data_IF_148783209928
#
_entry.id   IF_148783209928
#
_cell.length_a   1.000
_cell.length_b   1.000
_cell.length_c   1.000
_cell.angle_alpha   90.00
_cell.angle_beta   90.00
_cell.angle_gamma   90.00
#
_symmetry.space_group_name_H-M   'P 1'
#
loop_
_entity.id
_entity.type
_entity.pdbx_description
1 polymer ?
#
# COMPACT_ATOMS: atom_id res chain seq x y z
N UNK A 1 -9.38 -1.03 -8.88
CA UNK A 1 -10.74 -0.52 -8.65
C UNK A 1 -10.72 0.24 -7.87
N UNK A 2 -11.46 1.83 -7.93
CA UNK A 2 -11.21 2.98 -7.43
C UNK A 2 -11.21 2.93 -6.15
N UNK A 3 -10.89 3.52 -5.11
CA UNK A 3 -11.38 4.17 -3.75
C UNK A 3 -12.49 4.88 -3.79
N UNK A 4 -12.96 5.99 -4.53
CA UNK A 4 -13.60 6.46 -4.70
C UNK A 4 -15.16 5.25 -5.22
N UNK A 5 -15.28 4.57 -5.27
CA UNK A 5 -16.15 3.37 -5.46
C UNK A 5 -16.48 3.34 -3.85
N UNK A 6 -15.66 2.93 -2.94
CA UNK A 6 -16.02 2.57 -1.67
C UNK A 6 -16.34 3.59 -0.71
N UNK A 7 -16.24 4.84 -1.39
CA UNK A 7 -16.62 6.80 -0.62
C UNK A 7 -16.63 7.10 -0.95
N UNK A 8 -17.69 8.28 -0.82
CA UNK A 8 -18.10 9.64 -1.71
C UNK A 8 -17.07 10.40 -1.21
N UNK A 9 -16.04 10.52 -0.63
CA UNK A 9 -14.80 11.26 0.07
C UNK A 9 -13.28 11.17 0.13
N UNK A 10 -13.64 10.25 -1.42
CA UNK A 10 -12.21 9.85 -2.14
C UNK A 10 -12.20 10.40 -3.50
N UNK A 11 -11.48 11.50 -4.23
CA UNK A 11 -11.46 11.70 -5.81
C UNK A 11 -10.30 10.44 -6.05
N UNK A 12 -10.83 9.38 -6.77
CA UNK A 12 -9.78 8.57 -7.22
C UNK A 12 -9.46 8.77 -8.45
N UNK A 13 -8.13 8.16 -8.77
CA UNK A 13 -7.60 8.31 -10.25
C UNK A 13 -7.64 9.93 -11.00
N UNK A 14 -6.73 10.82 -10.05
CA UNK A 14 -7.22 11.97 -10.44
C UNK A 14 -5.36 12.21 -11.40
N UNK A 15 -5.56 12.36 -12.94
CA UNK A 15 -4.40 12.27 -13.03
C UNK A 15 -3.58 13.97 -13.25
N UNK A 16 -2.61 13.55 -12.70
CA UNK A 16 -1.31 14.33 -12.96
C UNK A 16 -0.88 14.68 -13.81
N UNK A 17 -0.48 15.67 -14.97
CA UNK A 17 0.71 16.23 -15.65
C UNK A 17 2.41 16.46 -14.86
N UNK A 18 2.79 15.49 -14.83
CA UNK A 18 4.12 15.95 -14.62
C UNK A 18 5.54 16.39 -15.70
N UNK A 19 4.61 17.03 -17.27
CA UNK A 19 5.54 16.98 -18.36
C UNK A 19 6.61 18.35 -17.60
N UNK A 20 7.76 18.42 -17.73
CA UNK A 20 8.84 19.36 -17.59
C UNK A 20 8.81 19.36 -16.05
N UNK A 21 8.72 18.81 -15.17
CA UNK A 21 9.06 18.21 -14.22
C UNK A 21 10.21 17.51 -13.51
N UNK A 22 11.17 17.21 -13.12
CA UNK A 22 12.50 17.08 -13.04
C UNK A 22 12.31 16.26 -11.43
N UNK A 23 11.27 14.92 -11.92
CA UNK A 23 11.01 13.60 -11.21
C UNK A 23 11.92 12.62 -11.02
N UNK A 24 13.50 12.87 -10.88
CA UNK A 24 14.56 12.58 -11.36
C UNK A 24 14.92 11.41 -10.22
N UNK A 25 14.62 9.89 -10.61
CA UNK A 25 15.26 8.80 -9.80
C UNK A 25 16.34 7.46 -10.90
N UNK A 26 15.37 7.20 -11.80
CA UNK A 26 16.01 6.59 -13.41
C UNK A 26 15.52 6.92 -15.09
N UNK A 27 16.15 6.48 -15.94
CA UNK A 27 15.97 7.06 -16.93
C UNK A 27 14.90 6.60 -17.95
N UNK A 28 13.72 6.02 -17.66
CA UNK A 28 12.75 5.69 -17.86
C UNK A 28 12.05 7.14 -17.95
N UNK A 29 12.04 7.70 -18.55
CA UNK A 29 11.50 9.00 -19.36
C UNK A 29 10.35 8.85 -19.94
N UNK A 30 9.42 7.85 -20.19
CA UNK A 30 8.77 8.20 -20.91
C UNK A 30 7.18 7.29 -20.13
N UNK A 31 7.54 6.71 -19.15
CA UNK A 31 6.36 6.34 -18.18
C UNK A 31 5.61 7.67 -17.27
N UNK A 32 6.51 8.16 -16.89
CA UNK A 32 6.04 8.99 -15.93
C UNK A 32 5.66 10.43 -16.45
N UNK A 33 5.35 10.80 -17.72
CA UNK A 33 4.40 11.53 -18.62
C UNK A 33 3.01 11.83 -17.74
N UNK A 34 2.34 11.01 -17.31
CA UNK A 34 0.80 11.20 -16.82
C UNK A 34 1.00 10.38 -15.83
N UNK A 35 0.32 10.56 -14.12
CA UNK A 35 0.29 9.80 -13.15
C UNK A 35 -1.10 10.11 -12.72
N UNK A 36 -1.72 8.65 -12.56
CA UNK A 36 -3.05 9.12 -11.45
C UNK A 36 -3.08 8.37 -9.65
N UNK A 37 -3.13 9.52 -8.67
CA UNK A 37 -2.97 9.41 -7.68
C UNK A 37 -4.60 9.37 -6.97
N UNK A 38 -4.86 8.98 -5.77
CA UNK A 38 -6.22 9.16 -4.81
C UNK A 38 -5.95 10.10 -4.49
N UNK A 39 -7.19 10.44 -3.87
CA UNK A 39 -7.13 11.82 -2.59
C UNK A 39 -8.42 11.87 -1.78
N UNK A 40 -8.14 12.00 -0.53
CA UNK A 40 -8.77 12.27 0.33
C UNK A 40 -9.37 13.68 0.59
N UNK A 41 -10.72 13.93 0.80
CA UNK A 41 -11.40 15.41 0.73
C UNK A 41 -11.70 15.48 2.11
N UNK A 42 -11.77 16.66 2.93
CA UNK A 42 -12.44 16.88 3.66
C UNK A 42 -13.99 17.13 3.68
N UNK A 43 -14.68 16.27 4.75
CA UNK A 43 -16.48 16.51 4.55
C UNK A 43 -16.90 17.90 4.84
N UNK A 44 -16.46 18.60 5.71
CA UNK A 44 -16.54 19.95 6.60
C UNK A 44 -15.27 20.93 5.96
N UNK A 45 -15.72 22.55 5.44
CA UNK A 45 -14.74 23.34 5.12
C UNK A 45 -15.13 23.78 3.65
N UNK A 46 -14.36 25.63 3.22
CA UNK A 46 -14.74 25.69 2.39
C UNK A 46 -13.13 25.00 1.34
N UNK A 47 -13.30 24.17 1.19
CA UNK A 47 -12.14 23.84 -0.20
C UNK A 47 -10.89 22.77 0.52
N UNK A 48 -10.20 21.98 0.91
CA UNK A 48 -9.23 21.33 1.39
C UNK A 48 -9.06 19.69 1.06
N UNK A 49 -8.14 19.55 -0.23
CA UNK A 49 -7.70 17.82 -0.22
C UNK A 49 -6.95 17.74 1.15
N UNK A 50 -7.09 16.88 1.71
CA UNK A 50 -6.06 16.92 3.22
C UNK A 50 -5.19 15.68 2.90
N UNK A 51 -5.58 14.54 2.26
CA UNK A 51 -4.59 13.25 2.28
C UNK A 51 -4.14 13.25 0.78
N UNK A 52 -3.18 12.73 0.57
CA UNK A 52 -2.58 12.04 -1.19
C UNK A 52 -1.95 10.48 -0.29
N UNK A 53 -2.82 9.76 -1.31
CA UNK A 53 -3.02 8.59 -1.34
C UNK A 53 -2.49 7.70 -2.26
N UNK A 54 -1.70 7.38 -2.23
CA UNK A 54 -1.26 6.00 -3.31
C UNK A 54 -1.37 5.03 -2.90
N UNK A 55 -2.68 3.92 -3.46
CA UNK A 55 -2.64 2.74 -3.13
C UNK A 55 -2.96 1.41 -3.86
N UNK A 56 -1.87 0.36 -3.16
CA UNK A 56 -1.50 -0.88 -3.69
C UNK A 56 -1.71 -2.29 -3.25
N UNK A 57 -1.88 -2.74 -4.12
CA UNK A 57 -2.06 -4.89 -3.37
C UNK A 57 -0.90 -5.57 -3.79
N UNK A 58 -0.82 -6.02 -2.54
CA UNK A 58 0.51 -6.54 -2.24
C UNK A 58 0.28 -8.38 -1.65
N UNK A 59 1.01 -9.35 -2.38
CA UNK A 59 0.65 -10.45 -1.31
C UNK A 59 2.24 -11.01 -0.50
N UNK A 60 1.72 -11.14 0.67
CA UNK A 60 3.08 -12.13 1.35
C UNK A 60 2.85 -13.64 1.74
N UNK A 61 3.46 -14.35 1.05
CA UNK A 61 3.52 -15.87 1.20
C UNK A 61 4.47 -16.22 2.72
N UNK A 62 3.57 -16.86 3.86
CA UNK A 62 3.73 -17.45 4.84
C UNK A 62 4.19 -18.69 5.16
N UNK A 63 3.95 -19.50 3.85
CA UNK A 63 4.03 -20.78 3.98
C UNK A 63 5.51 -21.58 4.82
N UNK A 64 5.51 -22.28 5.69
CA UNK A 64 6.73 -23.17 5.82
C UNK A 64 7.88 -23.07 5.26
N UNK A 65 8.17 -23.27 4.11
CA UNK A 65 8.84 -23.39 3.59
C UNK A 65 9.26 -21.69 2.85
N UNK A 66 8.22 -20.76 2.97
CA UNK A 66 8.38 -19.36 1.99
C UNK A 66 9.20 -18.75 2.49
N UNK A 67 10.48 -17.64 1.94
CA UNK A 67 11.52 -17.11 2.46
C UNK A 67 10.53 -15.90 3.63
N UNK A 68 9.51 -15.77 3.66
CA UNK A 68 8.50 -14.68 3.88
C UNK A 68 9.48 -13.30 3.86
N UNK A 69 9.34 -13.17 2.58
CA UNK A 69 9.62 -11.98 1.91
C UNK A 69 8.71 -11.38 1.11
N UNK A 70 8.81 -10.03 0.36
CA UNK A 70 8.02 -9.58 -0.62
C UNK A 70 8.54 -9.85 -2.02
N UNK A 71 8.08 -10.49 -3.01
CA UNK A 71 8.94 -10.70 -4.29
C UNK A 71 9.05 -9.31 -4.95
N UNK A 72 9.89 -9.47 -5.95
CA UNK A 72 10.44 -8.65 -6.90
C UNK A 72 9.43 -7.55 -7.16
N UNK A 73 8.19 -8.04 -7.71
CA UNK A 73 6.72 -7.12 -7.91
C UNK A 73 6.27 -6.72 -7.12
N UNK A 74 5.91 -6.90 -5.70
CA UNK A 74 5.70 -6.29 -4.83
C UNK A 74 6.81 -5.15 -4.07
N UNK A 75 7.88 -5.47 -4.09
CA UNK A 75 8.66 -4.43 -3.70
C UNK A 75 9.39 -3.43 -5.03
N UNK A 76 8.33 -3.72 -5.66
CA UNK A 76 8.36 -2.57 -7.15
C UNK A 76 7.28 -2.05 -6.82
N UNK A 77 5.93 -2.82 -6.58
CA UNK A 77 4.75 -2.03 -6.21
C UNK A 77 4.84 -0.42 -5.08
N UNK A 78 5.85 -1.46 -4.34
CA UNK A 78 5.96 -0.60 -2.80
C UNK A 78 6.75 0.69 -3.27
N UNK A 79 7.65 0.32 -3.69
CA UNK A 79 9.02 1.71 -4.33
C UNK A 79 8.37 2.80 -5.36
N UNK A 80 7.37 2.00 -6.13
CA UNK A 80 6.35 2.89 -6.84
C UNK A 80 5.94 3.83 -6.29
N UNK A 81 4.94 3.28 -5.39
CA UNK A 81 4.37 4.05 -4.47
C UNK A 81 4.73 4.88 -3.59
N UNK A 82 5.84 4.72 -2.99
CA UNK A 82 6.99 5.80 -2.01
C UNK A 82 7.01 6.45 -2.82
N UNK A 83 7.83 6.17 -4.00
CA UNK A 83 8.26 7.27 -5.13
C UNK A 83 7.33 8.48 -5.42
N UNK A 84 5.52 7.86 -5.73
CA UNK A 84 5.10 9.19 -6.62
C UNK A 84 4.37 9.51 -5.28
N UNK A 85 4.17 9.41 -3.63
CA UNK A 85 3.83 10.09 -2.77
C UNK A 85 4.91 11.26 -1.99
N UNK A 86 6.21 10.60 -2.37
CA UNK A 86 7.28 11.56 -2.07
C UNK A 86 7.62 13.11 -3.51
N UNK A 87 6.99 12.11 -4.48
CA UNK A 87 7.20 13.35 -5.71
C UNK A 87 6.21 14.43 -5.80
N UNK A 88 5.22 14.71 -4.78
CA UNK A 88 4.04 15.67 -4.88
C UNK A 88 4.61 16.89 -4.13
N UNK A 89 5.74 16.52 -3.77
CA UNK A 89 6.12 17.82 -2.75
C UNK A 89 7.18 19.19 -4.26
N UNK A 90 7.52 18.00 -5.09
CA UNK A 90 8.51 18.87 -6.67
C UNK A 90 7.03 18.75 -7.32
N UNK A 91 6.15 18.40 -7.28
CA UNK A 91 5.18 18.71 -8.04
C UNK A 91 4.54 19.65 -7.95
N UNK A 92 4.42 19.95 -6.07
CA UNK A 92 3.59 21.15 -5.39
C UNK A 92 4.49 22.55 -6.13
N UNK A 93 6.27 22.62 -5.49
CA UNK A 93 6.96 23.51 -5.94
C UNK A 93 6.80 23.84 -7.61
N UNK A 94 6.83 23.35 -8.29
CA UNK A 94 6.39 23.24 -9.80
C UNK A 94 5.21 24.01 -9.63
N UNK A 95 4.27 24.66 -9.21
CA UNK A 95 2.93 24.59 -9.85
C UNK A 95 1.96 23.78 -10.13
N UNK A 96 2.44 22.18 -10.35
CA UNK A 96 1.30 21.80 -10.67
C UNK A 96 0.79 21.38 -9.84
N UNK A 97 0.03 21.42 -8.60
CA UNK A 97 -0.72 21.02 -7.40
C UNK A 97 -0.65 22.36 -6.41
N UNK A 98 -1.30 23.54 -6.95
CA UNK A 98 -1.64 24.59 -5.90
C UNK A 98 -3.00 24.32 -5.20
N UNK A 99 -2.53 25.01 -3.63
CA UNK A 99 -3.73 25.09 -2.92
C UNK A 99 -4.11 23.54 -2.39
N UNK A 100 -3.06 22.48 -1.91
CA UNK A 100 -3.57 21.23 -0.93
C UNK A 100 -2.87 20.64 0.02
N UNK A 101 -3.11 20.35 0.80
CA UNK A 101 -2.19 19.93 2.10
C UNK A 101 -1.61 18.69 2.47
N UNK A 102 -0.74 18.34 2.89
CA UNK A 102 0.48 17.96 2.67
C UNK A 102 0.83 16.33 3.55
N UNK A 103 -0.25 16.19 3.77
CA UNK A 103 -0.11 14.64 4.27
C UNK A 103 0.02 13.47 3.57
N UNK A 104 1.18 13.00 3.26
CA UNK A 104 1.29 11.87 2.36
C UNK A 104 1.24 10.32 2.59
N UNK A 105 0.36 9.47 2.09
CA UNK A 105 0.36 7.85 2.71
C UNK A 105 0.03 7.54 1.49
N UNK A 106 1.49 6.43 1.35
CA UNK A 106 1.51 5.19 0.07
C UNK A 106 0.74 3.65 1.27
N UNK A 107 -0.83 3.87 0.91
CA UNK A 107 -1.41 2.70 1.48
C UNK A 107 -0.87 1.03 0.74
N UNK A 108 -0.99 -0.04 1.69
CA UNK A 108 -1.17 -1.45 0.99
C UNK A 108 -1.67 -2.03 1.39
N UNK A 109 -2.97 -2.99 0.82
CA UNK A 109 -3.68 -3.72 1.23
C UNK A 109 -2.87 -5.17 0.65
N UNK A 110 -2.52 -6.10 1.77
CA UNK A 110 -1.59 -7.03 1.80
C UNK A 110 -2.35 -8.59 2.54
N UNK A 111 -2.43 -9.47 1.04
CA UNK A 111 -2.92 -10.57 1.51
C UNK A 111 -1.86 -11.71 1.80
N UNK A 112 -1.34 -11.81 3.48
CA UNK A 112 -1.05 -12.80 3.36
C UNK A 112 -1.47 -14.14 3.35
N UNK A 113 -0.71 -15.10 2.94
CA UNK A 113 -1.61 -16.25 2.32
C UNK A 113 -0.13 -17.48 2.45
N UNK A 114 -1.07 -18.59 2.32
CA UNK A 114 0.34 -19.88 2.19
C UNK A 114 -0.67 -21.05 1.49
N UNK A 115 -0.13 -22.36 1.00
CA UNK A 115 -0.77 -23.30 0.65
C UNK A 115 -1.08 -23.71 1.77
N UNK A 116 -1.93 -24.60 2.06
CA UNK A 116 -2.69 -25.23 3.41
C UNK A 116 -2.18 -26.52 3.86
N UNK A 117 -1.13 -27.46 2.65
CA UNK A 117 -0.19 -28.09 3.28
C UNK A 117 0.83 -27.36 3.55
N UNK A 118 1.47 -26.13 3.85
CA UNK A 118 2.26 -25.69 4.83
C UNK A 118 2.08 -24.42 5.59
N UNK A 119 0.82 -24.48 6.26
CA UNK A 119 0.86 -23.74 6.73
C UNK A 119 1.53 -23.71 8.40
N UNK A 120 1.98 -22.71 8.44
CA UNK A 120 2.70 -22.67 9.67
C UNK A 120 2.06 -22.25 10.88
N UNK A 121 2.74 -22.35 12.23
CA UNK A 121 2.36 -22.60 13.39
C UNK A 121 1.55 -21.15 13.68
N UNK A 122 0.13 -21.16 14.33
CA UNK A 122 -0.99 -20.55 15.00
C UNK A 122 -0.03 -18.78 15.62
N UNK A 123 1.21 -19.42 16.30
CA UNK A 123 1.90 -18.21 17.22
C UNK A 123 3.19 -17.98 16.26
N UNK A 124 3.45 -18.88 14.87
CA UNK A 124 4.73 -17.13 14.46
C UNK A 124 3.81 -16.92 13.43
N UNK A 125 2.13 -16.37 13.36
CA UNK A 125 1.86 -15.71 12.59
C UNK A 125 1.78 -14.50 13.59
N UNK A 126 1.69 -14.33 14.72
CA UNK A 126 1.44 -12.64 15.83
C UNK A 126 2.73 -11.83 15.25
N UNK A 127 3.85 -12.15 14.91
CA UNK A 127 4.92 -11.08 14.42
C UNK A 127 4.58 -10.78 13.26
N UNK A 128 3.94 -11.15 12.55
CA UNK A 128 3.63 -10.97 11.11
C UNK A 128 3.81 -9.56 10.62
N UNK A 129 2.76 -9.17 11.39
CA UNK A 129 2.13 -7.38 11.29
C UNK A 129 3.76 -6.41 10.98
N UNK A 130 4.11 -6.65 12.36
CA UNK A 130 5.34 -6.38 12.55
C UNK A 130 6.73 -6.38 11.54
N UNK A 131 7.08 -7.70 11.56
CA UNK A 131 7.57 -7.79 10.59
C UNK A 131 7.41 -7.35 8.87
N UNK A 132 6.30 -7.32 8.56
CA UNK A 132 5.69 -6.25 7.26
C UNK A 132 5.92 -4.92 7.85
N UNK A 133 5.59 -4.39 8.65
CA UNK A 133 5.63 -2.84 8.73
C UNK A 133 7.65 -2.73 8.64
N UNK A 134 8.27 -3.83 9.50
CA UNK A 134 9.98 -3.69 9.05
C UNK A 134 10.62 -3.65 7.58
N UNK A 135 9.78 -4.57 7.06
CA UNK A 135 10.06 -5.21 5.66
C UNK A 135 10.08 -3.35 4.71
N UNK A 136 8.67 -3.12 5.04
CA UNK A 136 8.49 -1.95 4.14
C UNK A 136 9.36 -0.62 4.41
N UNK A 137 9.46 -0.35 5.90
CA UNK A 137 10.33 0.14 6.50
C UNK A 137 11.67 0.26 5.65
N UNK A 138 11.89 -0.87 5.52
CA UNK A 138 13.34 -1.47 4.93
C UNK A 138 13.42 -1.13 3.49
N UNK A 139 12.81 -1.22 2.78
CA UNK A 139 12.21 -1.00 1.65
C UNK A 139 12.73 0.62 1.28
N UNK A 140 11.71 1.52 1.97
CA UNK A 140 11.92 2.74 2.14
C UNK A 140 13.41 3.60 2.60
N UNK A 141 14.07 2.98 3.65
CA UNK A 141 15.11 3.38 3.95
C UNK A 141 16.15 2.68 2.71
N UNK A 142 16.04 1.70 1.77
CA UNK A 142 16.58 1.29 0.51
C UNK A 142 16.99 2.15 -0.46
N UNK A 143 15.53 3.18 -0.72
CA UNK A 143 15.26 4.22 -1.41
C UNK A 143 15.91 5.14 -1.13
N UNK A 144 16.55 5.68 0.47
CA UNK A 144 17.11 6.72 0.86
C UNK A 144 15.35 7.93 1.32
N UNK A 145 14.38 7.41 1.41
CA UNK A 145 13.47 7.79 1.94
C UNK A 145 13.25 7.45 3.60
N UNK A 146 13.25 8.53 4.19
CA UNK A 146 13.11 8.33 5.92
C UNK A 146 11.47 8.71 6.16
N UNK A 147 10.69 7.69 6.19
CA UNK A 147 9.48 7.62 6.44
C UNK A 147 9.20 8.16 7.99
N UNK A 148 8.20 9.06 8.21
CA UNK A 148 7.54 9.76 9.50
C UNK A 148 7.10 8.48 10.43
N UNK A 149 6.72 7.59 9.79
CA UNK A 149 6.28 6.02 10.08
C UNK A 149 5.67 5.37 9.50
N UNK A 150 5.88 4.16 9.53
CA UNK A 150 5.08 2.99 9.10
C UNK A 150 3.99 2.27 10.29
N UNK A 151 2.60 2.40 9.56
CA UNK A 151 1.57 1.83 10.67
C UNK A 151 1.47 0.44 9.99
N UNK A 152 1.33 -0.60 10.71
CA UNK A 152 -0.17 -1.88 9.98
C UNK A 152 -0.78 -2.73 10.62
N UNK A 153 -2.45 -2.53 10.46
CA UNK A 153 -2.82 -3.17 11.39
C UNK A 153 -2.97 -4.12 10.82
N UNK A 154 -3.83 -5.61 11.20
CA UNK A 154 -4.56 -6.66 10.44
C UNK A 154 -5.49 -6.87 11.03
N UNK A 155 -6.64 -7.34 9.82
CA UNK A 155 -7.64 -7.76 10.15
C UNK A 155 -7.54 -9.68 9.94
N UNK A 156 -7.47 -10.23 11.21
CA UNK A 156 -7.48 -11.49 11.52
C UNK A 156 -8.56 -12.64 11.28
N UNK A 157 -8.33 -13.19 10.14
CA UNK A 157 -8.91 -14.12 9.80
C UNK A 157 -8.45 -15.56 10.03
N UNK A 158 -8.14 -15.49 11.05
CA UNK A 158 -7.57 -16.85 11.55
C UNK A 158 -8.88 -17.79 12.07
N UNK A 159 -9.55 -16.93 13.22
CA UNK A 159 -10.98 -17.11 13.54
C UNK A 159 -12.14 -18.11 12.65
N UNK A 160 -11.92 -17.68 11.65
CA UNK A 160 -12.62 -18.00 10.45
C UNK A 160 -12.66 -19.33 9.62
N UNK A 161 -11.33 -19.97 10.42
CA UNK A 161 -10.71 -21.66 10.09
C UNK A 161 -11.74 -22.79 10.03
N UNK A 162 -12.10 -22.34 11.77
CA UNK A 162 -12.66 -23.15 12.18
C UNK A 162 -14.65 -23.08 12.10
N UNK A 163 -14.94 -22.43 10.99
CA UNK A 163 -16.31 -22.11 10.62
C UNK A 163 -16.80 -22.98 9.39
N UNK A 164 -17.35 -23.81 9.37
CA UNK A 164 -18.05 -24.23 8.39
C UNK A 164 -17.84 -23.84 6.64
N UNK A 165 -17.27 -24.57 5.82
CA UNK A 165 -16.72 -24.37 4.39
C UNK A 165 -18.03 -23.41 3.97
N UNK A 166 -18.90 -23.63 4.13
CA UNK A 166 -20.19 -22.68 3.56
C UNK A 166 -20.06 -21.49 4.15
N UNK A 167 -19.67 -21.72 4.88
CA UNK A 167 -19.71 -19.76 5.73
C UNK A 167 -18.13 -19.35 5.57
N UNK A 168 -17.52 -19.87 4.93
CA UNK A 168 -16.00 -19.20 4.83
C UNK A 168 -15.99 -18.68 2.96
N UNK A 169 -15.86 -17.14 3.59
CA UNK A 169 -15.83 -16.48 2.83
C UNK A 169 -14.20 -16.42 2.04
N UNK A 170 -13.11 -16.45 3.08
CA UNK A 170 -11.64 -16.50 2.38
C UNK A 170 -10.33 -17.85 1.98
N UNK A 171 -11.45 -19.17 2.26
CA UNK A 171 -10.74 -20.02 1.69
C UNK A 171 -10.28 -20.00 0.21
N UNK A 172 -9.39 -19.73 -0.48
CA UNK A 172 -9.31 -20.63 -1.41
C UNK A 172 -9.11 -21.98 -1.70
N UNK A 173 -9.66 -23.02 -3.11
CA UNK A 173 -9.99 -24.60 -2.32
C UNK A 173 -8.24 -25.04 -2.09
N UNK A 174 -7.14 -24.78 -2.34
CA UNK A 174 -5.73 -24.78 -1.87
C UNK A 174 -5.12 -24.18 -1.29
N UNK A 175 -5.55 -22.67 -0.87
CA UNK A 175 -4.70 -21.73 0.03
C UNK A 175 -5.39 -21.79 1.10
N UNK A 176 -4.47 -21.02 1.89
CA UNK A 176 -5.58 -20.33 3.19
C UNK A 176 -4.76 -18.93 3.08
N UNK A 177 -5.55 -18.44 3.90
CA UNK A 177 -5.56 -16.38 4.29
C UNK A 177 -5.42 -16.11 5.31
N UNK A 178 -4.51 -15.91 6.44
CA UNK A 178 -4.65 -16.19 7.66
C UNK A 178 -4.99 -14.57 7.88
N UNK A 179 -4.33 -13.13 7.39
CA UNK A 179 -4.21 -12.11 7.66
C UNK A 179 -4.66 -11.58 6.39
N UNK A 180 -5.55 -10.18 6.44
CA UNK A 180 -5.41 -9.49 5.76
C UNK A 180 -4.56 -8.03 6.44
N UNK A 181 -3.82 -7.64 5.99
CA UNK A 181 -2.90 -6.90 6.62
C UNK A 181 -3.29 -5.41 6.05
N UNK A 182 -3.25 -4.01 6.58
CA UNK A 182 -3.61 -2.26 5.75
C UNK A 182 -2.89 -1.91 6.72
N UNK A 183 -1.72 -1.92 5.24
CA UNK A 183 -0.69 -0.63 5.74
C UNK A 183 -0.03 0.33 5.58
N UNK A 184 0.20 1.49 5.88
CA UNK A 184 0.43 2.93 5.47
C UNK A 184 2.11 3.30 5.89
N UNK A 185 2.49 3.95 4.90
CA UNK A 185 3.88 4.61 5.10
C UNK A 185 3.68 6.19 4.94
N UNK A 186 3.37 6.59 5.80
CA UNK A 186 3.78 8.19 5.72
C UNK A 186 5.31 8.77 5.53
N UNK A 187 5.18 9.75 4.56
CA UNK A 187 6.61 9.80 3.68
C UNK A 187 6.76 11.60 3.76
#
# INVERSE_FOLDING_TARGET
>A
MALSRLTPYVISEYGVDCKGVDLREDESQNEKQRRTIDFWCATEGNNGLDIWIESKRLWLNVGKRAKRAFDYHCTKRIRDAIAQVKDITQLKQAGRLENYNDFKLALFAINVYCMKTESPDMQELDSIPYEVAEMIQNVANEMGVRPQGVLCSALDLRPSMNTPKENIYHLYEKGYLPFMLLCGVVV
#
